data_IF_612530325593
#
_entry.id   IF_612530325593
#
_cell.length_a   1.000
_cell.length_b   1.000
_cell.length_c   1.000
_cell.angle_alpha   90.00
_cell.angle_beta   90.00
_cell.angle_gamma   90.00
#
_symmetry.space_group_name_H-M   'P 1'
#
loop_
_entity.id
_entity.type
_entity.pdbx_description
1 polymer ?
#
# COMPACT_ATOMS: atom_id res chain seq x y z
N UNK A 1 2.90 -6.58 16.87
CA UNK A 1 2.63 -4.74 16.67
C UNK A 1 1.40 -5.03 15.88
N UNK A 2 0.62 -3.70 16.42
CA UNK A 2 -0.63 -3.89 15.57
C UNK A 2 -0.45 -2.56 14.40
N UNK A 3 -0.86 -3.44 12.87
CA UNK A 3 -0.80 -2.46 12.01
C UNK A 3 -2.40 -2.64 11.70
N UNK A 4 -3.17 -1.29 10.51
CA UNK A 4 -4.45 -1.93 10.55
C UNK A 4 -4.49 -0.57 9.36
N UNK A 5 -5.17 -1.64 8.05
CA UNK A 5 -5.15 -0.22 6.90
C UNK A 5 -6.78 0.01 7.17
N UNK A 6 -6.94 1.57 6.92
CA UNK A 6 -7.58 2.21 6.93
C UNK A 6 -8.78 2.15 5.75
N UNK A 7 -7.87 2.23 4.82
CA UNK A 7 -8.22 2.83 3.16
C UNK A 7 -7.09 2.08 2.39
N UNK A 8 -6.87 1.37 1.24
CA UNK A 8 -6.12 1.18 0.39
C UNK A 8 -6.45 1.28 -1.35
N UNK A 9 -6.56 1.84 -1.90
CA UNK A 9 -6.65 1.78 -3.37
C UNK A 9 -5.64 1.91 -4.58
N UNK A 10 -5.75 1.34 -5.87
CA UNK A 10 -5.31 0.67 -6.65
C UNK A 10 -5.86 1.14 -8.29
N UNK A 11 -4.96 1.77 -8.63
CA UNK A 11 -5.66 2.13 -10.37
C UNK A 11 -5.27 3.28 -10.54
N UNK A 12 -6.14 4.04 -11.53
CA UNK A 12 -6.02 5.65 -12.08
C UNK A 12 -6.79 6.66 -11.94
N UNK A 13 -7.26 7.42 -11.98
CA UNK A 13 -7.81 8.63 -12.22
C UNK A 13 -9.59 7.71 -12.69
N UNK A 14 -9.29 6.91 -13.58
CA UNK A 14 -10.53 6.59 -14.39
C UNK A 14 -11.00 5.17 -13.94
N UNK A 15 -9.69 4.42 -13.60
CA UNK A 15 -10.37 2.97 -13.17
C UNK A 15 -9.53 2.29 -11.82
N UNK A 16 -10.53 2.80 -10.93
CA UNK A 16 -9.69 2.16 -9.19
C UNK A 16 -10.73 1.19 -8.94
N UNK A 17 -9.64 0.40 -8.02
CA UNK A 17 -10.24 -0.81 -7.43
C UNK A 17 -9.92 -0.80 -5.60
N UNK A 18 -11.51 -1.02 -5.16
CA UNK A 18 -10.57 -1.33 -3.35
C UNK A 18 -10.05 -2.25 -2.84
N UNK A 19 -8.51 -2.08 -2.50
CA UNK A 19 -7.78 -3.12 -2.07
C UNK A 19 -7.69 -2.89 -0.59
N UNK A 20 -8.42 -2.41 0.13
CA UNK A 20 -8.03 -2.47 1.67
C UNK A 20 -7.94 -3.74 2.32
N UNK A 21 -9.42 -4.86 2.06
CA UNK A 21 -9.10 -5.93 2.59
C UNK A 21 -7.82 -6.84 2.46
N UNK A 22 -7.58 -6.96 1.23
CA UNK A 22 -6.27 -7.62 0.13
C UNK A 22 -5.14 -7.20 1.73
N UNK A 23 -4.78 -5.80 1.20
CA UNK A 23 -3.95 -5.16 2.10
C UNK A 23 -3.94 -5.67 3.68
N UNK A 24 -5.17 -5.58 4.12
CA UNK A 24 -5.65 -5.64 5.47
C UNK A 24 -5.28 -7.20 6.06
N UNK A 25 -5.47 -7.71 4.51
CA UNK A 25 -5.29 -9.77 5.06
C UNK A 25 -4.30 -9.71 5.07
N UNK A 26 -2.91 -8.89 4.24
CA UNK A 26 -1.56 -9.64 4.12
C UNK A 26 -0.93 -9.03 5.09
N UNK A 27 -1.32 -8.09 6.07
CA UNK A 27 -0.74 -7.59 7.07
C UNK A 27 -0.87 -8.22 8.13
N UNK A 28 -2.36 -8.76 8.34
CA UNK A 28 -2.69 -9.86 9.20
C UNK A 28 -2.10 -10.94 9.10
N UNK A 29 -1.46 -11.25 8.18
CA UNK A 29 -0.78 -12.53 8.01
C UNK A 29 0.50 -12.51 8.53
N UNK A 30 1.00 -11.16 8.63
CA UNK A 30 2.27 -10.40 9.58
C UNK A 30 3.55 -10.28 8.06
N UNK A 31 2.75 -9.79 6.81
CA UNK A 31 3.40 -9.63 5.36
C UNK A 31 3.43 -7.80 5.21
N UNK A 32 4.35 -7.26 6.10
CA UNK A 32 4.37 -5.94 5.66
C UNK A 32 5.19 -5.23 4.44
N UNK A 33 5.26 -6.19 3.35
CA UNK A 33 5.55 -6.17 2.03
C UNK A 33 4.24 -6.14 1.39
N UNK A 34 4.20 -4.64 0.61
CA UNK A 34 2.65 -4.64 -0.19
C UNK A 34 3.32 -4.97 -1.47
N UNK A 35 3.56 -5.56 -2.49
CA UNK A 35 3.76 -5.91 -3.76
C UNK A 35 2.57 -4.73 -4.60
N UNK A 36 3.02 -4.34 -5.52
CA UNK A 36 1.82 -3.43 -6.18
C UNK A 36 2.06 -4.28 -7.47
N UNK A 37 1.36 -5.03 -7.73
CA UNK A 37 1.21 -5.60 -8.58
C UNK A 37 -0.47 -6.03 -9.26
N UNK A 38 -0.66 -6.04 -10.27
CA UNK A 38 -1.95 -6.59 -10.62
C UNK A 38 -2.65 -7.63 -10.12
N UNK A 39 -1.33 -9.04 -9.93
CA UNK A 39 -1.66 -10.05 -9.51
C UNK A 39 -2.59 -10.08 -8.04
N UNK A 40 -1.43 -8.86 -7.05
CA UNK A 40 -1.93 -9.02 -6.12
C UNK A 40 -2.91 -8.13 -5.28
N UNK A 41 -3.25 -7.17 -6.28
CA UNK A 41 -4.35 -6.11 -6.33
C UNK A 41 -5.85 -6.56 -7.00
N UNK A 42 -5.67 -8.39 -7.32
CA UNK A 42 -6.82 -8.75 -7.87
C UNK A 42 -7.29 -8.84 -9.09
N UNK A 43 -6.41 -8.24 -10.12
CA UNK A 43 -6.57 -8.18 -11.20
C UNK A 43 -5.59 -7.12 -12.03
N UNK A 44 -5.88 -6.60 -13.11
CA UNK A 44 -5.38 -5.45 -14.05
C UNK A 44 -7.12 -4.55 -14.20
N UNK A 45 -7.27 -3.69 -13.58
CA UNK A 45 -8.28 -2.71 -13.60
C UNK A 45 -8.16 -1.73 -14.94
N UNK A 46 -7.09 -1.43 -15.92
CA UNK A 46 -6.60 -0.74 -16.81
C UNK A 46 -5.24 -1.21 -17.88
N UNK A 47 -6.02 -2.11 -18.58
CA UNK A 47 -4.85 -2.57 -19.11
C UNK A 47 -4.04 -1.91 -19.95
N UNK A 48 -2.53 -1.34 -19.91
CA UNK A 48 -2.15 -0.54 -20.76
C UNK A 48 -1.74 0.45 -20.21
N UNK A 49 -2.12 0.85 -19.07
CA UNK A 49 -2.07 2.16 -18.18
C UNK A 49 -1.15 1.86 -16.85
N UNK A 50 -0.23 2.90 -16.66
CA UNK A 50 0.56 2.92 -15.12
C UNK A 50 -0.34 3.18 -14.48
N UNK A 51 -0.44 1.77 -12.94
CA UNK A 51 -1.68 2.40 -12.10
C UNK A 51 -1.04 2.77 -10.87
N UNK A 52 -1.67 3.69 -10.16
CA UNK A 52 -0.68 4.07 -8.81
C UNK A 52 -2.02 3.80 -7.82
N UNK A 53 -0.72 3.61 -6.73
CA UNK A 53 -1.32 2.83 -5.19
C UNK A 53 -1.35 4.19 -4.57
N UNK A 54 -2.20 3.73 -3.81
CA UNK A 54 -2.49 4.74 -2.46
C UNK A 54 -2.69 3.69 -1.32
N UNK A 55 -2.15 3.93 -0.10
CA UNK A 55 -3.06 3.31 1.25
C UNK A 55 -2.46 4.03 2.11
N UNK A 56 -3.44 4.22 3.08
CA UNK A 56 -3.69 4.94 4.47
C UNK A 56 -3.65 3.77 5.58
N UNK A 57 -3.00 3.46 6.50
CA UNK A 57 -2.58 2.57 7.98
C UNK A 57 -2.11 3.25 8.78
N UNK A 58 -2.93 3.21 10.01
CA UNK A 58 -2.74 2.96 11.14
C UNK A 58 -1.58 2.14 11.72
N UNK A 59 -0.63 2.86 12.40
CA UNK A 59 0.74 1.87 13.13
C UNK A 59 0.80 2.35 14.46
N UNK A 60 0.24 1.18 15.52
CA UNK A 60 0.53 1.62 16.81
C UNK A 60 1.93 0.46 17.03
N UNK A 61 3.16 1.78 17.40
CA UNK A 61 4.47 1.32 18.06
C UNK A 61 5.09 2.68 19.20
N UNK A 62 5.59 2.17 19.60
CA UNK A 62 6.23 2.91 20.79
C UNK A 62 6.39 4.51 20.53
N UNK A 63 7.08 4.43 19.46
CA UNK A 63 6.95 5.75 18.83
C UNK A 63 5.98 6.50 18.24
N UNK A 64 5.09 5.81 17.30
CA UNK A 64 3.38 6.24 17.36
C UNK A 64 2.52 5.63 17.59
N UNK A 65 2.00 6.23 19.02
CA UNK A 65 0.73 5.27 19.23
C UNK A 65 -0.57 5.68 18.49
N UNK A 66 -0.36 5.12 17.19
CA UNK A 66 -1.96 5.31 16.44
C UNK A 66 -2.02 6.48 15.82
N UNK A 67 -1.01 6.77 15.00
CA UNK A 67 -0.67 8.23 14.06
C UNK A 67 -1.57 7.23 12.78
N UNK A 68 -1.83 7.86 12.11
CA UNK A 68 -2.27 7.52 10.61
C UNK A 68 -1.06 7.76 9.44
N UNK A 69 -0.58 7.08 8.73
CA UNK A 69 0.81 7.01 7.64
C UNK A 69 0.12 6.54 5.99
N UNK A 70 0.30 7.52 5.04
CA UNK A 70 -0.21 7.43 4.09
C UNK A 70 0.99 7.54 3.04
N UNK A 71 0.83 6.38 2.39
CA UNK A 71 2.13 6.05 1.40
C UNK A 71 1.25 5.58 0.08
N UNK A 72 2.30 6.01 -1.08
CA UNK A 72 1.81 5.74 -2.92
C UNK A 72 2.83 5.14 -3.12
N UNK A 73 2.78 4.85 -4.34
CA UNK A 73 3.56 3.67 -4.55
C UNK A 73 2.79 3.50 -6.38
N UNK A 74 3.68 3.25 -7.19
CA UNK A 74 3.86 3.09 -8.67
C UNK A 74 3.73 1.45 -8.97
N UNK A 75 2.74 1.08 -10.17
CA UNK A 75 2.55 -0.32 -10.03
C UNK A 75 4.12 -0.77 -10.82
N UNK A 76 4.59 -1.77 -10.02
CA UNK A 76 6.03 -3.03 -10.42
C UNK A 76 6.83 -2.19 -9.01
N UNK A 77 6.45 -1.56 -8.34
CA UNK A 77 6.94 -0.90 -6.98
C UNK A 77 6.26 -1.77 -5.55
N UNK A 78 8.17 -2.07 -4.83
CA UNK A 78 6.62 -2.63 -3.16
C UNK A 78 6.93 -2.19 -2.47
N UNK A 79 5.98 -1.88 -2.06
CA UNK A 79 5.44 -0.80 -0.51
C UNK A 79 6.35 -1.44 0.89
N UNK A 80 6.77 -1.06 1.49
CA UNK A 80 6.80 -1.54 2.88
C UNK A 80 6.38 -0.57 3.94
N UNK A 81 5.31 -0.94 4.35
CA UNK A 81 4.50 -0.52 5.53
C UNK A 81 5.18 -0.30 7.01
N UNK A 82 6.47 -1.24 6.49
CA UNK A 82 7.13 -1.18 8.30
C UNK A 82 8.87 -1.29 7.96
N UNK A 83 9.50 0.19 7.68
CA UNK A 83 10.55 0.16 6.81
C UNK A 83 11.60 -0.10 8.02
N UNK A 84 12.38 -0.67 8.10
CA UNK A 84 13.37 -0.85 9.10
C UNK A 84 14.25 -0.09 9.26
N UNK A 85 14.48 0.94 8.47
CA UNK A 85 14.93 2.11 8.63
C UNK A 85 15.15 2.92 7.19
N UNK A 86 13.95 4.08 6.72
CA UNK A 86 14.13 4.63 5.35
C UNK A 86 14.16 3.73 4.52
N UNK A 87 13.16 4.02 3.28
CA UNK A 87 13.39 4.10 1.82
C UNK A 87 12.02 4.37 1.06
N UNK A 88 11.35 5.43 1.51
CA UNK A 88 10.28 5.83 0.36
C UNK A 88 11.11 6.58 -0.59
N UNK A 89 11.93 5.95 -1.18
CA UNK A 89 12.55 6.63 -2.51
C UNK A 89 11.21 6.78 -3.52
N UNK A 90 10.32 7.90 -3.48
CA UNK A 90 9.39 8.11 -4.14
C UNK A 90 10.43 9.40 -4.96
N UNK A 91 10.48 9.14 -6.58
CA UNK A 91 11.44 9.48 -7.08
C UNK A 91 10.95 11.27 -7.24
N UNK A 92 11.86 12.38 -7.69
CA UNK A 92 11.99 13.26 -7.73
C UNK A 92 11.44 13.73 -9.04
N UNK A 93 10.73 15.34 -9.26
CA UNK A 93 10.35 14.97 -10.30
C UNK A 93 10.74 15.66 -11.40
#
# INVERSE_FOLDING_TARGET
>A
MALKIVYAVYGTTNSSVNVTQICQQAVSTGNDDIPVNNTFMGGDPDIGVVKSFAIVYQRQTAANPGCYTVMTATEGDTLDLVPAGASATAAPR
#
